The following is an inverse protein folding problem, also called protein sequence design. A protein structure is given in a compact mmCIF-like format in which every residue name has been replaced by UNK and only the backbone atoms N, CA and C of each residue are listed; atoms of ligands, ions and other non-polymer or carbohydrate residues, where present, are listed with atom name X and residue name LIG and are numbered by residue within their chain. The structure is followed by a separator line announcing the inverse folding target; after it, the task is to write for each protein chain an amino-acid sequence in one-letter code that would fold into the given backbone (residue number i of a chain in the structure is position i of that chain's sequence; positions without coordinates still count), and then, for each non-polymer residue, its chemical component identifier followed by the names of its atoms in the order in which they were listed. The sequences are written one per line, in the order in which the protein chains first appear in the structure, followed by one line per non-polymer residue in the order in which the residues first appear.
data_IF_213491549988
#
_entry.id   IF_213491549988
#
_cell.length_a   1.000
_cell.length_b   1.000
_cell.length_c   1.000
_cell.angle_alpha   90.00
_cell.angle_beta   90.00
_cell.angle_gamma   90.00
#
_symmetry.space_group_name_H-M   'P 1'
#
loop_
_entity.id
_entity.type
_entity.pdbx_description
1 polymer ?
#
# COMPACT_ATOMS: atom_id res chain seq x y z
N UNK A 1 7.07 -5.83 25.39
CA UNK A 1 8.51 -5.44 25.16
C UNK A 1 8.38 -5.30 23.49
N UNK A 2 9.77 -4.32 22.96
CA UNK A 2 9.88 -3.99 22.09
C UNK A 2 10.80 -5.10 21.40
N UNK A 3 10.18 -6.21 19.97
CA UNK A 3 10.24 -7.14 19.41
C UNK A 3 11.82 -6.80 18.28
N UNK A 4 12.60 -7.71 18.67
CA UNK A 4 13.85 -7.42 17.93
C UNK A 4 13.67 -8.58 16.45
N UNK A 5 13.74 -8.26 15.15
CA UNK A 5 13.78 -9.20 14.10
C UNK A 5 14.54 -8.86 13.29
N UNK A 6 14.81 -9.84 12.30
CA UNK A 6 15.66 -9.81 11.20
C UNK A 6 15.24 -9.63 9.85
N UNK A 7 14.38 -8.51 9.36
CA UNK A 7 13.91 -8.30 8.09
C UNK A 7 14.89 -7.59 7.00
N UNK A 8 14.23 -7.80 5.90
CA UNK A 8 14.64 -6.82 4.82
C UNK A 8 13.51 -5.12 4.77
N UNK A 9 14.17 -4.21 3.86
CA UNK A 9 13.66 -3.22 3.94
C UNK A 9 12.39 -2.91 4.04
N UNK A 10 12.04 -3.62 2.40
CA UNK A 10 10.53 -4.25 1.65
C UNK A 10 9.73 -4.64 2.95
N UNK A 11 9.92 -5.52 4.00
CA UNK A 11 9.21 -6.63 5.46
C UNK A 11 8.97 -4.92 6.09
N UNK A 12 10.02 -4.53 6.01
CA UNK A 12 9.75 -2.99 7.42
C UNK A 12 8.84 -2.04 6.80
N UNK A 13 8.77 -1.76 5.51
CA UNK A 13 8.03 -0.45 5.39
C UNK A 13 6.58 -0.95 5.11
N UNK A 14 6.16 -2.07 5.04
CA UNK A 14 5.36 -2.64 4.73
C UNK A 14 4.52 -2.79 6.11
N UNK A 15 5.56 -3.57 6.43
CA UNK A 15 5.37 -3.68 8.51
C UNK A 15 4.34 -2.53 8.83
N UNK A 16 4.95 -1.57 8.44
CA UNK A 16 4.26 -0.04 9.04
C UNK A 16 3.06 0.81 8.50
N UNK A 17 3.50 0.18 6.88
CA UNK A 17 2.10 0.92 6.10
C UNK A 17 0.99 -0.23 6.29
N UNK A 18 0.97 -1.36 6.74
CA UNK A 18 0.04 -2.13 6.95
C UNK A 18 -0.27 -1.50 8.06
N UNK A 19 -0.13 -1.08 9.13
CA UNK A 19 -0.29 -0.91 10.72
C UNK A 19 -1.28 0.48 10.76
N UNK A 20 -0.87 1.18 9.44
CA UNK A 20 -1.70 2.76 9.19
C UNK A 20 -2.40 2.75 8.58
N UNK A 21 -3.05 1.78 7.98
CA UNK A 21 -3.72 1.73 6.43
C UNK A 21 -5.01 0.93 6.88
N UNK A 22 -6.05 1.90 6.24
CA UNK A 22 -7.43 0.54 5.89
C UNK A 22 -7.58 0.30 4.30
N UNK A 23 -7.01 0.70 3.47
CA UNK A 23 -6.69 0.57 2.19
C UNK A 23 -5.68 0.52 1.45
N UNK A 24 -5.37 -0.73 0.45
CA UNK A 24 -4.20 -0.51 0.18
C UNK A 24 -4.60 -0.85 -1.88
N UNK A 25 -4.46 0.03 -2.53
CA UNK A 25 -4.15 -0.14 -4.09
C UNK A 25 -2.81 -0.25 -4.18
N UNK A 26 -2.40 -1.43 -5.17
CA UNK A 26 -1.59 -2.11 -5.80
C UNK A 26 -1.34 -2.34 -7.22
N UNK A 27 0.22 -1.92 -7.79
CA UNK A 27 0.07 -2.91 -8.72
C UNK A 27 1.77 -3.53 -9.14
N UNK A 28 2.02 -4.35 -9.14
CA UNK A 28 3.46 -5.43 -9.03
C UNK A 28 4.48 -4.80 -9.78
N UNK A 29 5.53 -4.33 -9.24
CA UNK A 29 6.13 -3.42 -9.99
C UNK A 29 8.08 -3.48 -9.14
N UNK A 30 8.77 -4.62 -9.46
CA UNK A 30 10.35 -4.74 -8.79
C UNK A 30 11.17 -3.09 -8.79
N UNK A 31 11.52 -2.86 -7.62
CA UNK A 31 11.45 -3.87 -6.12
C UNK A 31 10.44 -3.77 -5.58
N UNK A 32 9.52 -3.02 -5.57
CA UNK A 32 8.72 -2.42 -4.74
C UNK A 32 7.25 -3.86 -4.11
N UNK A 33 7.28 -4.96 -5.43
CA UNK A 33 5.98 -6.03 -5.34
C UNK A 33 6.14 -6.52 -4.12
N UNK A 34 7.06 -6.97 -3.68
CA UNK A 34 7.56 -7.87 -1.82
C UNK A 34 6.83 -6.57 -0.61
N UNK A 35 6.71 -5.84 -0.82
CA UNK A 35 5.58 -4.57 0.16
C UNK A 35 4.17 -5.44 0.17
N UNK A 36 3.81 -4.81 -1.49
CA UNK A 36 2.27 -5.06 -1.65
C UNK A 36 2.20 -6.93 -1.45
N UNK A 37 2.80 -7.93 -2.19
CA UNK A 37 2.64 -8.84 -1.41
C UNK A 37 2.15 -9.86 -0.09
N UNK A 38 3.52 -8.99 0.29
CA UNK A 38 3.45 -9.06 2.75
C UNK A 38 2.30 -8.25 2.65
N UNK A 39 1.85 -7.67 2.07
CA UNK A 39 0.40 -6.65 3.18
C UNK A 39 -0.85 -7.83 2.32
N UNK A 40 -0.65 -8.22 1.38
CA UNK A 40 -1.95 -9.26 0.87
C UNK A 40 -1.54 -10.62 1.53
N UNK A 41 -0.92 -11.13 1.89
CA UNK A 41 -0.68 -12.58 2.45
C UNK A 41 -1.50 -11.77 4.24
N UNK A 42 -0.75 -11.08 5.32
CA UNK A 42 -0.68 -10.58 6.11
C UNK A 42 -2.28 -10.33 6.81
N UNK A 43 -3.41 -9.65 5.24
CA UNK A 43 -4.47 -9.40 5.05
C UNK A 43 -5.40 -10.77 5.08
N UNK A 44 -4.78 -11.83 4.53
CA UNK A 44 -5.34 -12.97 4.41
C UNK A 44 -5.04 -13.63 5.31
N UNK A 45 -4.14 -13.53 6.40
CA UNK A 45 -3.64 -14.15 7.64
C UNK A 45 -4.78 -13.76 8.38
N UNK A 46 -5.49 -12.55 8.39
CA UNK A 46 -6.24 -11.54 9.44
C UNK A 46 -5.55 -10.91 10.32
N UNK A 47 -4.35 -10.32 9.84
CA UNK A 47 -3.76 -9.33 10.57
C UNK A 47 -4.41 -8.08 10.58
N UNK A 48 -4.20 -7.80 11.92
CA UNK A 48 -4.94 -6.06 12.38
C UNK A 48 -4.32 -5.00 12.10
N UNK A 49 -4.22 -4.31 11.69
CA UNK A 49 -4.10 -2.83 11.31
C UNK A 49 -4.16 -2.03 12.90
N UNK A 50 -3.91 -1.14 12.67
CA UNK A 50 -3.90 0.10 14.43
C UNK A 50 -5.19 -0.20 15.01
N UNK A 51 -6.45 -0.03 13.83
CA UNK A 51 -7.91 0.01 13.89
C UNK A 51 -8.15 -1.27 14.14
N UNK A 52 -7.61 -2.09 14.45
CA UNK A 52 -8.72 -2.99 14.58
C UNK A 52 -9.29 -4.21 13.51
N UNK A 53 -8.83 -3.98 12.32
CA UNK A 53 -9.20 -4.14 10.58
C UNK A 53 -8.20 -4.70 10.01
N UNK A 54 -8.78 -6.11 9.09
CA UNK A 54 -7.79 -6.06 8.09
C UNK A 54 -7.90 -5.10 7.18
N UNK A 55 -6.24 -5.12 6.66
CA UNK A 55 -6.08 -3.81 5.40
C UNK A 55 -6.86 -4.43 3.88
N UNK A 56 -7.79 -3.69 3.15
CA UNK A 56 -8.28 -4.30 2.33
C UNK A 56 -6.96 -4.11 1.18
N UNK A 57 -6.81 -4.49 0.30
CA UNK A 57 -5.51 -4.88 -0.81
C UNK A 57 -6.76 -5.03 -1.88
N UNK A 58 -6.00 -4.04 -2.88
CA UNK A 58 -6.82 -3.86 -4.50
C UNK A 58 -5.96 -4.10 -5.05
N UNK A 59 -5.76 -5.01 -6.33
CA UNK A 59 -4.90 -5.40 -7.35
C UNK A 59 -5.55 -4.67 -8.60
N UNK A 60 -4.60 -3.33 -9.17
CA UNK A 60 -5.38 -2.52 -10.21
C UNK A 60 -5.13 -3.18 -11.83
N UNK A 61 -5.42 -3.13 -12.85
CA UNK A 61 -4.55 -2.74 -14.16
C UNK A 61 -3.19 -2.51 -14.12
N UNK A 62 -3.14 -1.02 -13.69
CA UNK A 62 -1.78 -0.34 -13.74
C UNK A 62 -1.47 0.71 -12.59
N UNK A 63 0.01 0.83 -12.40
CA UNK A 63 0.20 2.07 -11.39
C UNK A 63 -0.92 3.21 -11.60
N UNK A 64 -0.83 3.63 -12.72
CA UNK A 64 -2.24 4.88 -13.41
C UNK A 64 -3.46 4.37 -12.69
N UNK A 65 -3.83 3.36 -12.80
CA UNK A 65 -4.88 2.78 -11.79
C UNK A 65 -5.04 2.80 -10.34
N UNK A 66 -4.14 2.50 -9.74
CA UNK A 66 -3.84 2.17 -8.48
C UNK A 66 -3.28 3.72 -7.89
N UNK A 67 -3.12 4.99 -8.97
CA UNK A 67 -2.72 5.95 -7.87
C UNK A 67 -4.25 6.44 -8.01
N UNK A 68 -5.23 6.43 -9.27
CA UNK A 68 -6.50 6.84 -9.20
C UNK A 68 -7.21 6.21 -8.16
N UNK A 69 -6.98 5.28 -7.69
CA UNK A 69 -8.10 3.98 -6.56
C UNK A 69 -7.39 4.59 -5.47
N UNK A 70 -6.34 5.33 -5.26
CA UNK A 70 -5.27 6.00 -3.52
C UNK A 70 -6.04 6.99 -3.45
N UNK A 71 -6.58 7.80 -4.80
CA UNK A 71 -7.03 9.16 -4.79
C UNK A 71 -8.72 9.44 -4.10
N UNK A 72 -9.12 8.10 -5.06
CA UNK A 72 -10.66 8.04 -4.76
C UNK A 72 -10.86 7.45 -3.58
N UNK A 73 -10.05 6.26 -2.50
CA UNK A 73 -10.22 6.15 -1.41
C UNK A 73 -10.03 7.07 -0.13
N UNK A 74 -9.04 8.18 -0.78
CA UNK A 74 -8.74 9.06 0.60
C UNK A 74 -9.86 10.46 0.31
N UNK A 75 -10.32 10.26 -0.56
CA UNK A 75 -11.41 11.71 -0.95
C UNK A 75 -12.57 11.20 0.15
N UNK A 76 -12.67 9.64 -0.14
CA UNK A 76 -13.95 8.97 0.33
C UNK A 76 -13.97 9.05 2.07
N UNK A 77 -12.85 9.34 2.43
CA UNK A 77 -11.85 9.00 4.26
C UNK A 77 -11.22 7.69 4.67
N UNK A 78 -11.04 7.16 3.92
CA UNK A 78 -10.24 5.77 4.29
C UNK A 78 -8.63 6.43 3.93
N UNK A 79 -7.56 5.48 4.64
CA UNK A 79 -6.35 5.75 5.37
C UNK A 79 -5.77 4.68 4.08
N UNK A 80 -5.55 5.38 3.02
CA UNK A 80 -4.54 4.63 2.32
C UNK A 80 -2.97 4.96 1.43
N UNK A 81 -2.98 3.57 1.37
CA UNK A 81 -1.39 3.50 0.82
C UNK A 81 -1.05 2.90 -0.81
N UNK A 82 -0.24 2.68 -0.96
CA UNK A 82 0.19 1.96 -2.29
C UNK A 82 1.61 1.39 -2.47
N UNK A 83 2.51 0.78 -3.17
CA UNK A 83 3.96 0.77 -3.28
C UNK A 83 4.28 1.00 -4.47
N UNK A 84 5.54 1.53 -5.28
CA UNK A 84 5.57 1.32 -6.72
C UNK A 84 7.19 2.07 -6.61
N UNK A 85 7.70 2.06 -7.67
CA UNK A 85 8.43 2.49 -8.11
C UNK A 85 9.10 2.72 -9.64
N UNK A 86 10.27 3.20 -9.76
CA UNK A 86 10.70 3.49 -11.49
C UNK A 86 9.56 4.10 -12.03
N UNK A 87 9.31 3.41 -13.08
CA UNK A 87 8.28 3.94 -14.00
C UNK A 87 7.01 3.55 -13.88
N UNK A 88 6.32 2.89 -12.60
CA UNK A 88 5.36 2.87 -12.40
C UNK A 88 4.87 3.99 -11.25
N UNK A 89 5.78 4.83 -10.96
CA UNK A 89 5.84 6.17 -10.05
C UNK A 89 5.58 7.19 -10.92
N UNK A 90 5.92 7.32 -12.63
CA UNK A 90 5.79 8.30 -13.22
C UNK A 90 4.03 8.00 -13.61
N UNK A 91 3.82 7.16 -13.87
CA UNK A 91 2.37 6.36 -14.01
C UNK A 91 1.63 7.19 -13.07
N UNK A 92 2.29 7.32 -11.79
CA UNK A 92 0.82 7.75 -10.89
C UNK A 92 0.98 9.37 -10.61
N UNK A 93 1.66 10.07 -11.28
CA UNK A 93 2.32 11.86 -11.20
C UNK A 93 0.94 12.44 -11.70
N UNK A 94 0.05 12.39 -12.48
CA UNK A 94 -1.36 13.06 -12.87
C UNK A 94 -1.85 12.85 -11.49
N UNK A 95 -2.00 12.18 -10.73
CA UNK A 95 -2.98 11.70 -9.61
C UNK A 95 -2.43 11.70 -8.58
N UNK A 96 -1.00 12.34 -8.15
CA UNK A 96 -0.43 12.84 -7.28
C UNK A 96 -0.35 14.67 -7.37
N UNK A 97 -0.63 14.92 -7.91
CA UNK A 97 -1.03 16.34 -8.10
C UNK A 97 -2.52 16.75 -7.48
N UNK A 98 -3.59 15.78 -7.91
CA UNK A 98 -4.84 15.52 -7.40
C UNK A 98 -4.99 15.42 -5.91
N UNK A 99 -3.93 14.72 -5.44
CA UNK A 99 -3.85 13.83 -3.70
C UNK A 99 -3.20 15.37 -2.98
N UNK A 100 -2.50 15.91 -3.74
CA UNK A 100 -1.68 17.03 -3.01
C UNK A 100 -2.08 17.82 -3.21
N UNK A 101 -3.30 18.51 -3.82
CA UNK A 101 -3.65 19.48 -4.06
C UNK A 101 -5.03 19.99 -3.57
#
# INVERSE_FOLDING_TARGET
MATKQTIDGNTAAAHVAYAFSDVAAIYPITPSSAMGESCDEWAAYGRKNLFGQTVRIAEMQSEAGAAGAVHGSLAAGALTTTFTASQGLLLMIPNMYKIAG
#
